data_IF_032351172528
#
_entry.id   IF_032351172528
#
_cell.length_a   1.000
_cell.length_b   1.000
_cell.length_c   1.000
_cell.angle_alpha   90.00
_cell.angle_beta   90.00
_cell.angle_gamma   90.00
#
_symmetry.space_group_name_H-M   'P 1'
#
loop_
_entity.id
_entity.type
_entity.pdbx_description
1 polymer ?
#
# COMPACT_ATOMS: atom_id res chain seq x y z
N UNK A 1 5.20 12.79 0.36
CA UNK A 1 6.66 12.92 0.14
C UNK A 1 7.19 11.78 0.42
N UNK A 2 8.58 11.25 0.03
CA UNK A 2 9.08 9.27 0.10
C UNK A 2 10.76 10.09 0.30
N UNK A 3 11.09 9.29 1.60
CA UNK A 3 12.73 8.80 1.64
C UNK A 3 13.24 7.85 1.37
N UNK A 4 14.14 7.61 0.12
CA UNK A 4 14.85 6.60 -0.52
C UNK A 4 15.98 6.00 0.12
N UNK A 5 16.74 5.02 0.60
CA UNK A 5 18.06 4.75 0.95
C UNK A 5 18.35 3.84 -0.44
N UNK A 6 19.85 3.79 -1.01
CA UNK A 6 20.19 3.57 -1.96
C UNK A 6 21.49 2.67 -0.96
N UNK A 7 21.52 1.83 -1.31
CA UNK A 7 22.41 0.79 -0.28
C UNK A 7 22.30 -0.38 -0.04
N UNK A 8 23.52 -0.98 -0.39
CA UNK A 8 22.91 -2.57 0.32
C UNK A 8 23.59 -2.44 2.01
N UNK A 9 23.89 -1.59 2.41
CA UNK A 9 24.55 -1.32 3.82
C UNK A 9 24.20 -0.45 4.65
N UNK A 10 23.73 -0.64 5.91
CA UNK A 10 22.62 -0.01 6.45
C UNK A 10 23.71 1.58 7.04
N UNK A 11 24.97 1.43 7.18
CA UNK A 11 26.01 2.58 7.65
C UNK A 11 27.05 3.60 6.36
N UNK A 12 26.57 3.21 5.13
CA UNK A 12 27.10 3.74 4.23
C UNK A 12 26.48 3.20 2.62
N UNK A 13 25.25 4.49 2.07
CA UNK A 13 24.47 5.20 1.27
C UNK A 13 24.32 6.33 0.75
N UNK A 14 23.27 5.80 0.17
CA UNK A 14 22.94 7.96 -0.39
C UNK A 14 21.39 7.88 -0.13
N UNK A 15 21.18 9.13 0.53
CA UNK A 15 19.59 9.42 0.44
C UNK A 15 18.91 10.05 -0.56
N UNK A 16 18.29 10.10 -1.03
CA UNK A 16 16.99 11.07 -2.21
C UNK A 16 15.99 10.99 -1.55
N UNK A 17 15.56 12.11 -1.56
CA UNK A 17 14.01 12.62 -1.63
C UNK A 17 12.97 12.90 -3.00
N UNK A 18 12.14 12.29 -2.62
CA UNK A 18 10.78 12.35 -3.58
C UNK A 18 10.14 12.88 -2.62
N UNK A 19 9.15 14.29 -3.60
CA UNK A 19 8.42 15.23 -2.86
C UNK A 19 7.49 15.75 -4.48
N UNK A 20 5.95 15.18 -3.74
CA UNK A 20 5.16 16.15 -4.50
C UNK A 20 4.91 17.16 -3.97
N UNK A 21 4.74 18.32 -5.44
CA UNK A 21 4.42 19.27 -5.31
C UNK A 21 3.08 19.29 -4.99
N UNK A 22 2.32 20.31 -4.42
CA UNK A 22 0.52 21.02 -4.38
C UNK A 22 0.18 21.66 -5.12
N UNK A 23 1.47 22.57 -6.00
CA UNK A 23 0.84 23.63 -7.00
C UNK A 23 0.89 23.06 -7.93
N UNK A 24 1.59 21.82 -8.37
CA UNK A 24 1.75 21.62 -9.69
C UNK A 24 1.43 20.03 -10.25
N UNK A 25 1.25 19.51 -8.72
CA UNK A 25 0.71 17.95 -8.64
C UNK A 25 2.53 16.83 -9.47
N UNK A 26 3.16 17.25 -9.67
CA UNK A 26 4.04 16.49 -10.03
C UNK A 26 5.67 16.35 -9.03
N UNK A 27 5.91 14.92 -9.27
CA UNK A 27 6.84 14.76 -8.01
C UNK A 27 8.09 15.37 -9.28
N UNK A 28 8.90 15.24 -7.75
CA UNK A 28 10.72 15.97 -8.07
C UNK A 28 11.18 15.11 -7.65
N UNK A 29 12.52 14.75 -7.44
CA UNK A 29 13.49 13.64 -7.20
C UNK A 29 14.72 15.15 -6.82
N UNK A 30 14.90 15.04 -5.26
CA UNK A 30 16.03 15.56 -5.10
C UNK A 30 16.91 15.17 -4.46
N UNK A 31 18.15 14.90 -5.53
CA UNK A 31 19.20 14.49 -5.17
C UNK A 31 20.70 15.25 -4.56
N UNK A 32 20.77 15.91 -3.84
CA UNK A 32 21.67 16.53 -3.06
C UNK A 32 21.22 18.27 -3.89
N UNK A 33 22.31 18.51 -4.61
CA UNK A 33 22.36 19.53 -5.65
C UNK A 33 21.41 19.97 -7.09
N UNK A 34 21.26 17.91 -7.22
CA UNK A 34 20.31 18.46 -8.51
C UNK A 34 18.61 17.84 -8.20
N UNK A 35 18.17 18.23 -8.44
CA UNK A 35 16.64 18.15 -9.10
C UNK A 35 16.03 17.94 -9.85
N UNK A 36 15.46 16.56 -10.33
CA UNK A 36 15.11 16.81 -11.63
C UNK A 36 13.05 16.31 -11.25
N UNK A 37 12.23 16.40 -12.49
CA UNK A 37 11.07 16.18 -12.23
C UNK A 37 10.91 14.93 -12.72
N UNK A 38 10.18 13.96 -12.50
CA UNK A 38 10.13 12.55 -12.32
C UNK A 38 8.43 12.56 -12.37
N UNK A 39 7.80 10.94 -13.07
CA UNK A 39 6.49 10.90 -13.17
C UNK A 39 6.28 10.22 -11.96
N UNK A 40 5.07 9.40 -11.23
CA UNK A 40 4.22 8.67 -10.89
C UNK A 40 4.73 7.21 -10.74
N UNK A 41 5.23 7.03 -11.80
CA UNK A 41 5.34 5.69 -11.86
C UNK A 41 6.66 5.15 -11.23
N UNK A 42 7.46 6.26 -11.64
CA UNK A 42 9.06 6.25 -11.20
C UNK A 42 9.06 5.85 -9.47
N UNK A 43 8.09 6.91 -8.94
CA UNK A 43 7.52 6.98 -7.35
C UNK A 43 7.37 5.22 -7.15
N UNK A 44 6.36 4.35 -7.94
CA UNK A 44 5.85 3.43 -7.54
C UNK A 44 6.94 2.36 -7.72
N UNK A 45 7.88 2.84 -8.36
CA UNK A 45 9.25 1.79 -8.45
C UNK A 45 10.03 1.72 -7.58
N UNK A 46 9.84 3.02 -6.17
CA UNK A 46 10.74 2.68 -5.10
C UNK A 46 9.92 1.85 -4.12
N UNK A 47 9.21 1.22 -4.32
CA UNK A 47 8.19 0.43 -3.38
C UNK A 47 9.08 -0.65 -2.68
N UNK A 48 10.57 -0.83 -3.73
CA UNK A 48 11.43 -2.01 -3.40
C UNK A 48 11.56 -3.47 -3.78
N UNK A 49 12.49 -4.58 -3.90
CA UNK A 49 12.35 -5.13 -5.04
C UNK A 49 13.19 -6.06 -5.41
N UNK A 50 14.75 -5.22 -4.76
CA UNK A 50 15.83 -5.43 -5.86
C UNK A 50 16.97 -4.53 -5.07
N UNK A 51 18.43 -4.05 -5.92
CA UNK A 51 18.90 -3.23 -5.66
C UNK A 51 18.86 -1.89 -5.80
N UNK A 52 17.48 -1.63 -6.08
CA UNK A 52 17.08 -0.56 -6.09
C UNK A 52 16.76 0.29 -5.08
N UNK A 53 16.39 1.87 -5.19
CA UNK A 53 16.33 2.85 -3.64
C UNK A 53 14.59 2.04 -3.33
N UNK A 54 15.00 1.75 -2.22
CA UNK A 54 13.95 1.21 -1.02
C UNK A 54 13.68 2.32 -0.37
N UNK A 55 12.09 2.43 -0.16
CA UNK A 55 11.48 3.02 0.67
C UNK A 55 11.60 3.35 2.43
N UNK A 56 12.17 4.13 2.69
CA UNK A 56 12.75 3.89 4.14
C UNK A 56 11.77 4.60 4.86
N UNK A 57 11.26 6.24 4.61
CA UNK A 57 10.15 7.06 5.49
C UNK A 57 9.04 7.17 3.82
N UNK A 58 7.72 7.81 4.48
CA UNK A 58 6.64 7.13 3.38
C UNK A 58 6.10 8.84 4.66
N UNK A 59 6.24 9.69 4.30
CA UNK A 59 5.11 11.02 4.50
C UNK A 59 3.82 11.42 3.98
N UNK A 60 2.58 11.45 4.59
CA UNK A 60 1.16 11.25 4.29
C UNK A 60 0.80 12.75 4.41
N UNK A 61 0.62 13.41 3.59
CA UNK A 61 -0.47 14.57 3.61
C UNK A 61 -1.89 14.27 4.22
N UNK A 62 -2.56 14.53 5.04
CA UNK A 62 -3.81 14.61 5.24
C UNK A 62 -4.68 14.93 4.43
N UNK A 63 -5.50 13.97 3.52
CA UNK A 63 -6.24 13.96 2.63
C UNK A 63 -7.78 14.52 3.44
N UNK A 64 -7.67 16.60 2.66
CA UNK A 64 -8.85 17.04 2.93
C UNK A 64 -10.34 16.29 2.15
N UNK A 65 -11.18 15.58 3.06
CA UNK A 65 -12.27 14.77 2.23
C UNK A 65 -13.34 15.80 2.67
N UNK A 66 -14.06 16.18 1.22
CA UNK A 66 -14.95 17.05 1.16
C UNK A 66 -16.27 16.34 1.62
N UNK A 67 -16.45 14.93 1.04
CA UNK A 67 -17.70 14.41 1.64
C UNK A 67 -17.28 12.83 1.82
N UNK A 68 -17.95 12.36 2.82
CA UNK A 68 -17.35 11.42 3.64
C UNK A 68 -17.98 10.21 2.51
N UNK A 69 -17.26 8.78 2.27
CA UNK A 69 -18.20 8.17 0.71
C UNK A 69 -18.86 7.41 2.20
N UNK A 70 -20.26 7.27 1.76
CA UNK A 70 -21.32 6.54 2.43
C UNK A 70 -20.82 5.19 2.06
N UNK A 71 -20.99 4.33 3.57
CA UNK A 71 -20.08 2.94 3.39
C UNK A 71 -21.15 2.01 2.83
N UNK A 72 -20.93 1.12 2.23
CA UNK A 72 -21.95 0.58 1.61
C UNK A 72 -22.31 -0.35 2.79
N UNK A 73 -23.56 -0.68 3.11
CA UNK A 73 -24.83 -0.89 4.22
C UNK A 73 -24.24 -2.45 4.57
N UNK A 74 -23.76 -2.24 5.88
CA UNK A 74 -23.10 -3.98 6.33
C UNK A 74 -24.02 -4.80 5.67
N UNK A 75 -23.19 -6.24 5.02
CA UNK A 75 -24.22 -7.43 4.62
C UNK A 75 -24.92 -7.69 6.31
N UNK A 76 -26.45 -7.25 5.44
CA UNK A 76 -27.23 -7.88 6.71
C UNK A 76 -26.87 -9.51 6.33
N UNK A 77 -26.71 -10.01 7.79
CA UNK A 77 -26.42 -11.34 7.68
C UNK A 77 -27.75 -11.84 7.83
N UNK A 78 -28.40 -12.18 6.81
CA UNK A 78 -29.94 -13.03 7.04
C UNK A 78 -29.87 -13.96 7.78
N UNK A 79 -30.57 -13.82 8.85
CA UNK A 79 -30.67 -15.17 9.68
C UNK A 79 -31.83 -16.43 9.25
N UNK A 80 -30.95 -16.63 8.51
CA UNK A 80 -31.88 -17.69 7.70
C UNK A 80 -30.46 -19.12 7.72
N UNK A 81 -29.98 -19.37 8.68
CA UNK A 81 -29.22 -21.05 8.80
C UNK A 81 -29.09 -20.72 10.43
N UNK A 82 -30.61 -20.99 10.96
CA UNK A 82 -30.91 -21.97 12.37
C UNK A 82 -31.50 -22.95 11.79
N UNK A 83 -31.50 -24.43 12.31
CA UNK A 83 -32.43 -25.48 12.03
C UNK A 83 -32.23 -26.42 10.50
N UNK A 84 -31.42 -27.24 10.52
CA UNK A 84 -32.03 -28.67 10.67
C UNK A 84 -31.27 -29.81 10.67
N UNK A 85 -31.35 -31.08 11.90
CA UNK A 85 -31.04 -32.16 12.26
C UNK A 85 -29.73 -32.84 12.17
N UNK A 86 -28.92 -33.00 13.31
CA UNK A 86 -28.11 -34.20 13.58
C UNK A 86 -28.81 -35.99 12.80
N UNK A 87 -28.22 -36.00 11.85
CA UNK A 87 -28.56 -37.51 11.09
C UNK A 87 -27.43 -38.33 11.58
N UNK A 88 -27.79 -39.54 12.15
CA UNK A 88 -26.07 -40.53 12.54
C UNK A 88 -25.97 -41.20 11.08
N UNK A 89 -24.54 -41.07 11.41
CA UNK A 89 -23.85 -41.75 10.38
C UNK A 89 -23.58 -43.48 10.25
N UNK A 90 -24.32 -43.70 8.53
CA UNK A 90 -24.76 -45.45 8.92
C UNK A 90 -23.32 -45.52 7.96
N UNK A 91 -22.59 -46.89 8.68
CA UNK A 91 -21.42 -47.16 8.23
C UNK A 91 -21.71 -48.08 6.88
N UNK A 92 -21.27 -47.92 5.98
CA UNK A 92 -21.13 -48.97 4.76
C UNK A 92 -19.98 -50.06 4.86
N UNK A 93 -21.02 -51.30 5.06
CA UNK A 93 -19.94 -52.56 5.04
C UNK A 93 -20.19 -52.80 3.14
N UNK A 94 -19.14 -52.50 2.41
CA UNK A 94 -19.18 -53.31 1.55
C UNK A 94 -18.27 -54.51 1.35
N UNK A 95 -18.65 -55.45 0.40
CA UNK A 95 -17.91 -56.96 0.77
C UNK A 95 -16.64 -57.38 0.83
#
# INVERSE_FOLDING_TARGET
>A
GIITHKGRSSQDGHYVAWIRSTEDNKWRLFDDEHVTIVDEEAVLKTSGGGDWHSAYVLIYEARVIKQFPQLPPAPVVSAEAENTADEPMEVSSKP
#
